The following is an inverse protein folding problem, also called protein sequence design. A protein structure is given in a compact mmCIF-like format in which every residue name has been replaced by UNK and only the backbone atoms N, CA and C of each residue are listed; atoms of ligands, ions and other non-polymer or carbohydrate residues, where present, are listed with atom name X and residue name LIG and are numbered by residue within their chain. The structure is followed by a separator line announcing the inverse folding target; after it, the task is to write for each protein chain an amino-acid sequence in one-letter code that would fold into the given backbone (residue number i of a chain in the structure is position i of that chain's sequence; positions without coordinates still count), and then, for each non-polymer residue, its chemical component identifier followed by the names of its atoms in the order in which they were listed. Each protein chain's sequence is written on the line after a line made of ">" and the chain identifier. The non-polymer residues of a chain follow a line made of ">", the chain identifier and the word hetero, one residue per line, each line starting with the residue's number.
data_IF_943868203026
#
_entry.id   IF_943868203026
#
_cell.length_a   1.000
_cell.length_b   1.000
_cell.length_c   1.000
_cell.angle_alpha   90.00
_cell.angle_beta   90.00
_cell.angle_gamma   90.00
#
_symmetry.space_group_name_H-M   'P 1'
#
loop_
_entity.id
_entity.type
_entity.pdbx_description
1 polymer ?
#
# COMPACT_ATOMS: atom_id res chain seq x y z
N UNK A 1 20.30 -13.62 -17.84
CA UNK A 1 18.80 -14.39 -17.50
C UNK A 1 18.44 -14.41 -16.26
N UNK A 2 16.95 -13.58 -15.89
CA UNK A 2 16.53 -13.84 -14.31
C UNK A 2 16.34 -15.16 -14.07
N UNK A 3 16.48 -15.52 -12.68
CA UNK A 3 16.30 -17.08 -12.81
C UNK A 3 14.20 -16.91 -12.36
N UNK A 4 13.28 -17.63 -12.82
CA UNK A 4 11.95 -17.98 -12.91
C UNK A 4 11.96 -17.95 -11.62
N UNK A 5 12.38 -18.34 -10.30
CA UNK A 5 12.06 -18.42 -9.01
C UNK A 5 12.31 -17.09 -8.65
N UNK A 6 13.00 -16.28 -8.73
CA UNK A 6 13.04 -14.66 -8.30
C UNK A 6 12.10 -13.83 -9.12
N UNK A 7 11.67 -14.24 -10.27
CA UNK A 7 10.69 -13.62 -10.53
C UNK A 7 9.08 -13.84 -10.17
N UNK A 8 9.02 -15.16 -9.60
CA UNK A 8 7.52 -15.34 -9.14
C UNK A 8 7.71 -14.50 -7.50
N UNK A 9 8.74 -14.37 -6.88
CA UNK A 9 9.08 -13.83 -5.29
C UNK A 9 8.68 -12.31 -5.64
N UNK A 10 9.11 -11.65 -6.76
CA UNK A 10 8.82 -10.15 -6.60
C UNK A 10 7.09 -9.92 -6.65
N UNK A 11 6.43 -10.23 -7.10
CA UNK A 11 5.02 -10.23 -7.35
C UNK A 11 4.32 -10.47 -5.68
N UNK A 12 4.64 -11.95 -6.01
CA UNK A 12 3.99 -12.58 -4.33
C UNK A 12 4.66 -11.33 -3.32
N UNK A 13 6.04 -11.35 -2.79
CA UNK A 13 5.99 -9.79 -1.87
C UNK A 13 5.82 -8.83 -2.26
N UNK A 14 5.50 -7.70 -3.42
CA UNK A 14 4.52 -7.41 -3.78
C UNK A 14 3.03 -6.91 -3.15
N UNK A 15 2.95 -8.28 -3.22
CA UNK A 15 1.24 -8.70 -3.12
C UNK A 15 0.96 -8.30 -1.38
N UNK A 16 1.59 -9.14 -0.69
CA UNK A 16 1.73 -8.93 0.79
C UNK A 16 2.44 -7.88 1.40
N UNK A 17 2.93 -6.99 0.48
CA UNK A 17 3.56 -5.54 1.16
C UNK A 17 1.77 -4.67 0.45
N UNK A 18 0.95 -4.68 -0.64
CA UNK A 18 0.72 -4.02 -0.66
C UNK A 18 -0.79 -4.34 0.17
N UNK A 19 -1.36 -5.64 0.58
CA UNK A 19 -2.06 -6.25 1.53
C UNK A 19 -1.72 -5.34 2.79
N UNK A 20 -0.72 -5.12 3.44
CA UNK A 20 -0.67 -4.73 4.73
C UNK A 20 -0.20 -3.47 4.46
N UNK A 21 0.06 -2.44 3.13
CA UNK A 21 -0.17 -1.00 3.23
C UNK A 21 -1.72 -0.68 3.09
N UNK A 22 -2.50 -1.26 2.51
CA UNK A 22 -3.88 -1.20 2.40
C UNK A 22 -4.82 -1.13 3.71
N UNK A 23 -3.76 -2.64 4.60
CA UNK A 23 -4.45 -2.70 6.01
C UNK A 23 -4.15 -1.19 7.27
N UNK A 24 -2.97 -1.18 6.79
CA UNK A 24 -2.47 -0.10 7.60
C UNK A 24 -3.33 1.56 7.21
N UNK A 25 -3.16 1.51 5.57
CA UNK A 25 -3.82 2.69 4.92
C UNK A 25 -5.67 3.09 5.35
N UNK A 26 -6.60 1.96 5.46
CA UNK A 26 -7.40 1.90 6.00
C UNK A 26 -7.63 2.23 6.99
N UNK A 27 -7.24 1.76 8.49
CA UNK A 27 -7.18 1.83 9.69
C UNK A 27 -6.79 3.18 9.92
N UNK A 28 -5.96 3.76 9.56
CA UNK A 28 -5.56 5.50 9.45
C UNK A 28 -6.73 6.36 9.37
N UNK A 29 -7.46 6.00 7.93
CA UNK A 29 -8.42 6.59 6.93
C UNK A 29 -9.55 6.49 8.08
N UNK A 30 -10.09 5.41 8.77
CA UNK A 30 -11.40 5.45 9.12
C UNK A 30 -10.72 6.20 10.48
N UNK A 31 -9.90 6.11 11.42
CA UNK A 31 -9.36 6.72 12.46
C UNK A 31 -9.24 8.25 11.94
N UNK A 32 -8.88 8.98 11.07
CA UNK A 32 -9.14 10.50 10.35
C UNK A 32 -10.48 10.83 10.58
N UNK A 33 -11.53 9.74 10.13
CA UNK A 33 -12.39 10.17 9.51
C UNK A 33 -13.32 10.30 10.85
N UNK A 34 -12.62 9.76 12.03
CA UNK A 34 -14.60 9.82 12.86
C UNK A 34 -13.82 11.30 13.89
N UNK A 35 -12.48 12.22 13.81
CA UNK A 35 -12.56 13.22 14.33
C UNK A 35 -13.13 14.04 13.56
N UNK A 36 -13.79 14.80 14.64
CA UNK A 36 -14.85 16.26 14.46
C UNK A 36 -14.25 17.63 14.58
N UNK A 37 -14.57 18.25 13.73
CA UNK A 37 -13.72 19.56 13.99
C UNK A 37 -12.53 19.41 13.48
N UNK A 38 -12.24 18.08 12.91
CA UNK A 38 -10.47 17.74 12.20
C UNK A 38 -9.75 19.04 11.82
N UNK A 39 -8.26 19.41 12.85
CA UNK A 39 -7.84 20.52 11.56
C UNK A 39 -7.33 19.83 10.15
N UNK A 40 -7.03 20.72 9.40
CA UNK A 40 -7.08 20.83 8.03
C UNK A 40 -5.91 19.98 7.64
N UNK A 41 -4.89 19.77 8.46
CA UNK A 41 -3.95 18.91 8.45
C UNK A 41 -4.56 17.18 8.42
N UNK A 42 -5.49 17.15 9.12
CA UNK A 42 -5.69 15.66 9.28
C UNK A 42 -6.75 15.31 8.27
N UNK A 43 -7.35 16.49 7.64
CA UNK A 43 -8.53 15.84 6.49
C UNK A 43 -7.50 16.10 5.71
N UNK A 44 -6.22 16.70 5.14
CA UNK A 44 -5.32 16.60 4.06
C UNK A 44 -4.43 15.12 4.45
N UNK A 45 -4.54 14.74 5.47
CA UNK A 45 -3.59 13.03 5.70
C UNK A 45 -5.18 12.11 5.55
N UNK A 46 -5.99 12.33 5.69
CA UNK A 46 -7.45 11.35 5.37
C UNK A 46 -7.13 11.03 3.88
N UNK A 47 -7.47 12.47 2.88
CA UNK A 47 -7.39 11.93 1.83
C UNK A 47 -6.25 11.54 0.93
N UNK A 48 -4.94 11.96 1.51
CA UNK A 48 -3.89 11.71 0.95
C UNK A 48 -4.06 10.23 1.32
N UNK A 49 -4.22 9.43 2.60
CA UNK A 49 -4.03 7.94 3.04
C UNK A 49 -5.07 7.48 2.15
N UNK A 50 -6.63 7.88 2.02
CA UNK A 50 -7.40 7.05 0.91
C UNK A 50 -7.18 6.97 -0.42
N UNK A 51 -6.70 8.27 -0.87
CA UNK A 51 -5.93 8.02 -2.18
C UNK A 51 -4.99 7.19 -2.57
N UNK A 52 -4.34 6.76 -1.74
CA UNK A 52 -3.01 5.87 -1.30
C UNK A 52 -3.53 4.19 -1.51
N UNK A 53 -4.29 4.41 -0.33
CA UNK A 53 -5.54 3.25 -0.21
C UNK A 53 -6.11 2.65 -1.50
N UNK A 54 -6.82 3.71 -2.49
CA UNK A 54 -7.40 3.49 -3.58
C UNK A 54 -6.23 2.40 -4.37
N UNK A 55 -4.96 3.35 -4.92
CA UNK A 55 -3.84 3.19 -5.77
C UNK A 55 -3.54 1.38 -5.18
N UNK A 56 -3.02 1.49 -4.33
CA UNK A 56 -2.57 0.24 -3.80
C UNK A 56 -3.07 -0.85 -3.43
N UNK A 57 -4.56 -0.67 -3.78
CA UNK A 57 -5.93 -1.80 -3.50
C UNK A 57 -6.09 -2.36 -5.13
N UNK A 58 -5.87 -1.19 -6.10
CA UNK A 58 -6.04 -1.52 -7.42
C UNK A 58 -4.71 -2.30 -7.68
N UNK A 59 -3.88 -1.75 -7.99
CA UNK A 59 -2.03 -2.95 -8.03
C UNK A 59 -2.68 -4.12 -7.71
N UNK A 60 -2.52 -4.31 -6.54
CA UNK A 60 -2.99 -5.86 -5.71
C UNK A 60 -3.98 -6.66 -6.19
N UNK A 61 -5.05 -6.24 -6.99
CA UNK A 61 -6.38 -6.74 -7.41
C UNK A 61 -5.77 -7.39 -8.96
N UNK A 62 -4.77 -6.60 -9.40
CA UNK A 62 -4.49 -6.46 -10.72
C UNK A 62 -3.60 -7.20 -10.95
N UNK A 63 -2.44 -7.61 -9.35
CA UNK A 63 -1.57 -8.51 -9.50
C UNK A 63 -2.26 -9.53 -9.31
N UNK A 64 -3.35 -9.85 -8.53
CA UNK A 64 -3.92 -11.21 -8.72
C UNK A 64 -4.59 -11.87 -9.75
N UNK A 65 -4.60 -10.96 -10.49
CA UNK A 65 -4.75 -11.61 -12.19
C UNK A 65 -3.95 -12.21 -12.71
N UNK A 66 -4.13 -13.57 -12.91
CA UNK A 66 -2.87 -14.52 -13.67
C UNK A 66 -2.55 -14.07 -15.18
N UNK A 67 -3.58 -13.35 -15.51
CA UNK A 67 -3.39 -13.07 -16.75
C UNK A 67 -2.09 -11.82 -16.86
N UNK A 68 -2.56 -10.52 -16.28
CA UNK A 68 -1.63 -9.11 -15.48
C UNK A 68 -0.23 -10.30 -14.44
N UNK A 69 -0.33 -10.73 -13.26
CA UNK A 69 1.07 -11.79 -13.48
C UNK A 69 1.84 -12.11 -14.18
N UNK A 70 1.38 -13.08 -15.51
CA UNK A 70 2.13 -13.52 -16.59
C UNK A 70 2.86 -12.30 -17.19
N UNK A 71 2.06 -11.80 -17.53
CA UNK A 71 2.35 -10.03 -18.62
C UNK A 71 3.57 -9.11 -17.74
N UNK A 72 3.48 -9.26 -16.26
CA UNK A 72 4.61 -8.45 -15.76
C UNK A 72 6.17 -9.61 -15.25
N UNK A 73 5.38 -10.72 -15.05
CA UNK A 73 6.72 -11.85 -15.06
C UNK A 73 7.82 -11.72 -16.33
N UNK A 74 7.03 -11.87 -17.51
CA UNK A 74 7.32 -11.83 -19.04
C UNK A 74 8.37 -10.62 -18.93
N UNK A 75 7.87 -9.30 -18.62
CA UNK A 75 8.49 -7.90 -18.69
C UNK A 75 9.54 -7.44 -17.63
N UNK A 76 10.96 -7.44 -17.94
CA UNK A 76 11.68 -6.87 -17.05
C UNK A 76 11.52 -5.94 -16.29
N UNK A 77 11.30 -4.86 -17.26
CA UNK A 77 11.49 -3.56 -16.69
C UNK A 77 10.13 -3.15 -15.68
N UNK A 78 8.79 -4.00 -15.81
CA UNK A 78 7.60 -3.94 -15.00
C UNK A 78 8.12 -4.28 -13.47
N UNK A 79 9.10 -5.78 -13.94
CA UNK A 79 9.38 -6.39 -12.36
C UNK A 79 10.59 -5.44 -11.64
N UNK A 80 11.42 -5.09 -11.97
CA UNK A 80 12.45 -3.82 -11.60
C UNK A 80 11.70 -2.63 -11.14
N UNK A 81 10.60 -2.41 -11.56
CA UNK A 81 9.35 -1.11 -11.48
C UNK A 81 8.93 -1.58 -9.94
N UNK A 82 7.99 -2.77 -10.20
CA UNK A 82 7.78 -3.61 -9.10
C UNK A 82 8.52 -3.77 -7.52
N UNK A 83 9.88 -4.04 -7.54
CA UNK A 83 10.52 -4.04 -6.80
C UNK A 83 11.16 -2.89 -6.19
N UNK A 84 11.42 -1.79 -6.93
CA UNK A 84 11.45 -0.46 -6.28
C UNK A 84 10.45 0.17 -5.58
N UNK A 85 8.79 -0.12 -6.07
CA UNK A 85 8.07 0.11 -4.98
C UNK A 85 7.81 -0.85 -3.81
N UNK A 86 8.17 -2.01 -3.82
CA UNK A 86 8.37 -2.19 -2.51
C UNK A 86 8.52 -1.42 -1.61
N UNK A 87 9.94 -0.17 -1.46
CA UNK A 87 10.67 0.18 -0.39
C UNK A 87 8.94 1.29 -0.02
N UNK A 88 8.41 2.32 -0.89
CA UNK A 88 7.80 3.36 -0.51
C UNK A 88 6.17 2.88 -0.09
N UNK A 89 6.14 1.37 -0.32
CA UNK A 89 4.49 0.72 0.02
C UNK A 89 5.38 0.44 1.57
N UNK A 90 6.19 -0.25 2.09
CA UNK A 90 6.73 -0.18 3.27
C UNK A 90 6.68 0.71 3.99
N UNK A 91 7.45 1.72 3.75
CA UNK A 91 7.75 3.24 4.92
C UNK A 91 6.09 3.82 5.18
N UNK A 92 5.38 4.16 3.75
CA UNK A 92 3.82 4.34 3.92
C UNK A 92 3.05 3.57 5.31
N UNK A 93 3.25 2.33 5.29
CA UNK A 93 2.57 0.97 6.16
C UNK A 93 3.26 1.76 7.54
N UNK A 94 4.28 1.64 7.70
CA UNK A 94 4.95 1.94 9.24
C UNK A 94 4.66 3.32 9.37
N UNK A 95 4.57 4.53 8.38
CA UNK A 95 4.27 5.59 8.91
C UNK A 95 2.76 6.00 9.28
N UNK A 96 1.71 5.06 8.68
CA UNK A 96 0.84 5.34 8.59
C UNK A 96 0.00 4.53 9.92
N UNK A 97 1.28 3.00 10.11
CA UNK A 97 1.01 2.72 12.00
C UNK A 97 1.31 3.54 12.93
N UNK A 98 2.40 3.95 12.39
CA UNK A 98 2.53 5.36 13.89
C UNK A 98 1.77 7.14 13.92
N UNK A 99 1.34 6.78 12.51
CA UNK A 99 0.55 8.27 13.22
C UNK A 99 -0.73 7.85 13.53
N UNK A 100 -1.66 6.19 13.38
CA UNK A 100 -2.46 6.00 13.94
C UNK A 100 -2.13 5.29 15.26
N UNK A 101 -1.54 5.06 15.72
CA UNK A 101 -0.73 4.89 17.33
C UNK A 101 -0.65 5.92 18.05
N UNK A 102 -0.36 7.50 17.41
CA UNK A 102 -0.70 8.92 18.05
C UNK A 102 -1.84 9.26 18.13
N UNK A 103 -2.96 8.35 17.19
CA UNK A 103 -3.94 9.26 17.05
C UNK A 103 -4.91 8.63 17.87
N UNK A 104 -5.03 7.34 17.89
CA UNK A 104 -6.06 6.36 19.06
C UNK A 104 -5.99 6.75 20.25
N UNK A 105 -5.25 7.34 21.31
CA UNK A 105 -5.56 7.93 22.51
C UNK A 105 -5.91 9.09 22.50
N UNK A 106 -6.41 9.75 21.36
CA UNK A 106 -7.81 10.96 21.17
C UNK A 106 -8.88 10.78 20.41
N UNK A 107 -9.04 9.69 20.09
CA UNK A 107 -9.87 9.09 19.41
C UNK A 107 -11.05 8.51 20.45
N UNK A 108 -11.82 9.09 20.93
CA UNK A 108 -13.11 8.85 22.22
C UNK A 108 -13.22 7.57 21.99
#
# INVERSE_FOLDING_TARGET
>A
MADPISVIGTVAAVLQLAQSACKAALGLYNSCSVVQNAPQEIISISRDVHAFYMTISNLESSLRSDEVATVVNGDVQIMLTLETLKIPIENFSKASEAIMEKLIPHLN
#
